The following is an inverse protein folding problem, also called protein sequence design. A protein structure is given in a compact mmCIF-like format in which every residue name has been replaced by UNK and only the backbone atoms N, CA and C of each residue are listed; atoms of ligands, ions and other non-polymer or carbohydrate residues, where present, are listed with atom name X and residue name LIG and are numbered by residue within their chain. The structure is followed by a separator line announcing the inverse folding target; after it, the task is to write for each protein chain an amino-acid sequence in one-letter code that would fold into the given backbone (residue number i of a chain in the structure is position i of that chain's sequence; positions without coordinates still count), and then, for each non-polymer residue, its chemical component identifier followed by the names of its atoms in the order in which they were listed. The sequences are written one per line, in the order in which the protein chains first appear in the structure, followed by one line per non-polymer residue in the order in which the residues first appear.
data_IF_686134281427
#
_entry.id   IF_686134281427
#
_cell.length_a   1.000
_cell.length_b   1.000
_cell.length_c   1.000
_cell.angle_alpha   90.00
_cell.angle_beta   90.00
_cell.angle_gamma   90.00
#
_symmetry.space_group_name_H-M   'P 1'
#
loop_
_entity.id
_entity.type
_entity.pdbx_description
1 polymer ?
#
# COMPACT_ATOMS: atom_id res chain seq x y z
N UNK A 1 3.31 -10.09 11.28
CA UNK A 1 3.43 -9.83 10.01
C UNK A 1 5.13 -9.26 10.02
N UNK A 2 5.95 -9.63 9.67
CA UNK A 2 7.47 -8.62 9.66
C UNK A 2 7.47 -7.80 8.11
N UNK A 3 7.49 -6.89 8.24
CA UNK A 3 7.21 -5.86 7.35
C UNK A 3 8.83 -5.57 6.30
N UNK A 4 9.85 -6.22 7.19
CA UNK A 4 11.45 -6.03 6.98
C UNK A 4 11.33 -7.33 5.81
N UNK A 5 11.04 -8.12 6.40
CA UNK A 5 11.03 -9.29 5.25
C UNK A 5 10.21 -9.45 4.28
N UNK A 6 9.42 -8.92 4.85
CA UNK A 6 8.68 -8.45 3.11
C UNK A 6 8.80 -7.43 2.00
N UNK A 7 9.48 -5.91 2.81
CA UNK A 7 10.57 -5.30 2.09
C UNK A 7 11.74 -5.80 1.45
N UNK A 8 12.12 -6.86 2.02
CA UNK A 8 13.48 -7.22 1.47
C UNK A 8 12.98 -8.53 0.17
N UNK A 9 11.93 -9.28 0.46
CA UNK A 9 11.60 -10.06 -0.51
C UNK A 9 11.06 -9.60 -1.74
N UNK A 10 10.23 -8.47 -1.85
CA UNK A 10 9.76 -7.86 -2.69
C UNK A 10 10.29 -6.59 -3.50
N UNK A 11 11.24 -6.53 -2.52
CA UNK A 11 12.06 -5.03 -3.04
C UNK A 11 10.92 -4.10 -2.85
N UNK A 12 10.95 -3.77 -1.66
CA UNK A 12 9.77 -2.78 -1.50
C UNK A 12 10.89 -1.32 -1.08
N UNK A 13 10.63 -0.20 -1.07
CA UNK A 13 11.25 0.69 -0.61
C UNK A 13 10.74 1.45 0.44
N UNK A 14 10.67 2.23 1.62
CA UNK A 14 10.41 3.09 2.65
C UNK A 14 8.89 3.69 2.18
N UNK A 15 8.57 4.44 1.05
CA UNK A 15 7.26 4.77 0.66
C UNK A 15 6.30 3.39 0.43
N UNK A 16 6.66 2.49 0.11
CA UNK A 16 5.69 1.67 -0.16
C UNK A 16 5.44 0.48 0.99
N UNK A 17 6.65 0.46 1.72
CA UNK A 17 5.99 -0.08 3.15
C UNK A 17 5.71 0.76 3.98
N UNK A 18 5.49 2.09 4.05
CA UNK A 18 4.83 3.03 4.98
C UNK A 18 3.10 3.20 4.23
N UNK A 19 3.30 2.87 3.24
CA UNK A 19 1.99 2.40 2.53
C UNK A 19 1.05 1.14 3.37
N UNK A 20 2.22 0.64 3.00
CA UNK A 20 1.06 -1.12 3.38
C UNK A 20 1.38 -1.03 5.00
N UNK A 21 1.74 -0.65 5.43
CA UNK A 21 1.98 -0.55 7.48
C UNK A 21 0.48 0.50 7.44
N UNK A 22 -0.05 1.40 6.91
CA UNK A 22 -0.75 2.31 6.75
C UNK A 22 -2.14 1.69 6.59
N UNK A 23 -2.32 1.13 5.49
CA UNK A 23 -3.16 0.39 4.90
C UNK A 23 -3.60 -0.54 5.99
N UNK A 24 -2.96 -1.22 6.56
CA UNK A 24 -3.18 -2.54 7.55
C UNK A 24 -4.02 -2.18 8.57
N UNK A 25 -3.19 -0.80 9.37
CA UNK A 25 -3.54 -0.57 10.80
C UNK A 25 -4.94 0.11 10.50
N UNK A 26 -4.86 1.77 9.33
CA UNK A 26 -6.12 2.52 9.08
C UNK A 26 -7.25 1.89 8.54
N UNK A 27 -6.79 1.07 7.72
CA UNK A 27 -7.86 0.74 6.82
C UNK A 27 -7.91 -0.47 6.51
N UNK A 28 -8.32 -1.45 7.66
CA UNK A 28 -8.32 -3.17 7.22
C UNK A 28 -9.31 -3.65 6.07
N UNK A 29 -9.67 -2.92 5.05
CA UNK A 29 -10.83 -3.08 4.32
C UNK A 29 -10.32 -2.74 3.25
N UNK A 30 -10.17 -1.46 2.68
CA UNK A 30 -9.64 -0.69 1.67
C UNK A 30 -9.89 0.71 1.96
N UNK A 31 -9.11 1.84 1.03
CA UNK A 31 -8.85 3.05 1.05
C UNK A 31 -8.96 3.70 0.01
N UNK A 32 -9.58 4.75 -0.20
CA UNK A 32 -8.59 5.37 -1.28
C UNK A 32 -7.50 6.36 -1.04
N UNK A 33 -7.00 7.42 -2.04
CA UNK A 33 -5.86 7.58 -1.94
C UNK A 33 -6.28 9.07 -0.67
N UNK A 34 -7.48 9.95 -1.25
CA UNK A 34 -8.01 11.29 -0.53
C UNK A 34 -8.15 10.26 1.06
N UNK A 35 -8.89 9.14 1.29
CA UNK A 35 -9.04 8.57 2.40
C UNK A 35 -7.57 9.01 3.02
N UNK A 36 -6.59 8.76 2.59
CA UNK A 36 -4.82 8.54 2.84
C UNK A 36 -4.47 9.94 3.78
N UNK A 37 -4.85 10.74 2.27
CA UNK A 37 -3.57 12.17 1.82
C UNK A 37 -4.79 12.90 1.42
N UNK A 38 -5.01 14.33 2.12
CA UNK A 38 -5.29 15.85 1.58
C UNK A 38 -4.08 16.34 0.84
N UNK A 39 -2.63 16.47 1.33
CA UNK A 39 -1.72 16.66 0.63
C UNK A 39 -1.11 16.18 -0.62
N UNK A 40 -1.29 17.15 -1.85
CA UNK A 40 -0.75 17.00 -3.05
C UNK A 40 -0.07 16.54 -3.36
N UNK A 41 1.59 16.91 -2.77
CA UNK A 41 2.72 16.14 -2.69
C UNK A 41 2.64 14.85 -2.47
N UNK A 42 2.20 14.70 -1.67
CA UNK A 42 2.05 13.02 -0.92
C UNK A 42 1.23 12.22 -1.76
N UNK A 43 0.01 12.86 -2.21
CA UNK A 43 -0.66 12.14 -2.48
C UNK A 43 -0.42 11.64 -4.20
N UNK A 44 0.68 12.12 -4.99
CA UNK A 44 1.53 11.72 -5.77
C UNK A 44 2.49 10.91 -5.52
N UNK A 45 2.95 11.05 -4.02
CA UNK A 45 4.13 9.64 -4.12
C UNK A 45 3.27 8.08 -3.44
N UNK A 46 2.05 8.75 -2.23
CA UNK A 46 0.99 7.58 -2.44
C UNK A 46 0.80 6.64 -3.84
N UNK A 47 0.13 7.30 -4.69
CA UNK A 47 -0.22 7.01 -6.06
C UNK A 47 0.87 6.21 -6.85
N UNK A 48 1.79 6.68 -6.86
CA UNK A 48 3.12 5.72 -7.46
C UNK A 48 3.34 4.62 -6.14
N UNK A 49 3.37 5.25 -5.15
CA UNK A 49 3.87 3.58 -4.66
C UNK A 49 2.88 2.78 -4.57
N UNK A 50 1.50 2.94 -4.55
CA UNK A 50 0.34 2.26 -4.56
C UNK A 50 0.41 1.44 -6.05
N UNK A 51 0.48 2.03 -7.19
CA UNK A 51 0.82 1.37 -8.58
C UNK A 51 1.83 0.62 -8.51
N UNK A 52 3.03 0.76 -7.96
CA UNK A 52 4.20 0.02 -7.75
C UNK A 52 3.90 -1.74 -7.03
N UNK A 53 2.76 -1.48 -5.52
CA UNK A 53 2.43 -2.26 -5.11
C UNK A 53 1.13 -3.40 -5.39
N UNK A 54 0.43 -2.71 -6.88
CA UNK A 54 -0.17 -3.55 -7.61
C UNK A 54 0.79 -4.42 -8.30
N UNK A 55 1.24 -3.59 -9.35
CA UNK A 55 2.51 -4.49 -10.25
C UNK A 55 2.98 -5.85 -9.24
N UNK A 56 3.60 -5.66 -7.93
CA UNK A 56 3.63 -6.50 -7.43
C UNK A 56 2.71 -7.71 -6.73
N UNK A 57 1.52 -7.61 -6.63
CA UNK A 57 0.89 -8.00 -6.57
C UNK A 57 0.28 -8.16 -4.90
N UNK A 58 0.83 -7.22 -4.43
CA UNK A 58 0.82 -7.38 -2.57
C UNK A 58 -0.74 -6.19 -2.07
N UNK A 59 -1.20 -5.50 -3.79
CA UNK A 59 -2.61 -4.49 -3.36
C UNK A 59 -3.15 -4.59 -4.29
N UNK A 60 -4.76 -4.27 -4.47
CA UNK A 60 -5.37 -4.30 -5.08
C UNK A 60 -6.65 -3.59 -5.01
N UNK A 61 -6.73 -2.73 -6.57
CA UNK A 61 -7.44 -2.06 -6.17
C UNK A 61 -8.76 -2.25 -6.94
N UNK A 62 -9.67 -1.46 -6.36
CA UNK A 62 -11.05 -2.35 -6.78
C UNK A 62 -12.40 -1.00 -6.99
N UNK A 63 -13.10 -0.80 -7.49
CA UNK A 63 -13.88 0.89 -7.45
C UNK A 63 -12.79 2.00 -6.89
N UNK A 64 -11.67 2.25 -7.32
CA UNK A 64 -10.74 3.12 -6.85
C UNK A 64 -10.66 3.42 -5.47
N UNK A 65 -10.78 2.12 -4.81
CA UNK A 65 -10.16 2.11 -3.38
C UNK A 65 -9.19 0.77 -3.44
N UNK A 66 -7.88 1.09 -2.92
CA UNK A 66 -6.64 0.07 -2.30
C UNK A 66 -7.02 -1.07 -1.27
N UNK A 67 -7.09 -2.06 -1.73
CA UNK A 67 -7.20 -3.36 -0.65
C UNK A 67 -5.74 -4.30 -0.69
N UNK A 68 -5.37 -4.47 0.74
CA UNK A 68 -4.41 -5.69 0.71
C UNK A 68 -4.31 -6.85 0.78
N UNK A 69 -3.56 -7.68 0.27
CA UNK A 69 -3.79 -9.13 -0.62
C UNK A 69 -2.94 -9.22 0.45
N UNK A 70 -3.97 -9.98 1.98
CA UNK A 70 -3.16 -10.51 3.04
C UNK A 70 -2.75 -12.16 2.84
N UNK A 71 -3.56 -12.62 2.04
CA UNK A 71 -2.78 -14.17 1.29
C UNK A 71 -1.79 -14.23 1.52
N UNK A 72 -1.35 -13.13 1.10
CA UNK A 72 0.34 -12.72 0.29
C UNK A 72 1.28 -12.84 1.49
N UNK A 73 0.51 -11.94 2.40
CA UNK A 73 1.63 -11.29 3.33
C UNK A 73 1.32 -11.77 4.66
N UNK A 74 0.36 -12.53 4.99
CA UNK A 74 0.74 -13.08 5.81
C UNK A 74 1.05 -14.66 6.07
#
# INVERSE_FOLDING_TARGET
MDYLKIAKEYYLNLIEVSILIYLIRAFPNSASIEEMTCNEVVYWQVQKGLDKLIEKELVSKVNQKYKIQRDILI
#
